data_IF_990812881087
#
_entry.id   IF_990812881087
#
_cell.length_a   1.000
_cell.length_b   1.000
_cell.length_c   1.000
_cell.angle_alpha   90.00
_cell.angle_beta   90.00
_cell.angle_gamma   90.00
#
_symmetry.space_group_name_H-M   'P 1'
#
loop_
_entity.id
_entity.type
_entity.pdbx_description
1 polymer ?
#
# COMPACT_ATOMS: atom_id res chain seq x y z
N UNK A 1 -13.28 -5.29 10.11
CA UNK A 1 -12.54 -5.73 8.77
C UNK A 1 -11.20 -4.72 8.37
N UNK A 2 -9.82 -5.22 8.31
CA UNK A 2 -9.03 -4.44 8.35
C UNK A 2 -8.65 -4.10 7.20
N UNK A 3 -9.53 -4.84 6.39
CA UNK A 3 -9.66 -4.91 4.78
C UNK A 3 -9.99 -3.37 3.93
N UNK A 4 -10.75 -2.50 4.89
CA UNK A 4 -11.41 -1.67 4.44
C UNK A 4 -10.59 0.23 3.67
N UNK A 5 -10.35 -0.08 2.65
CA UNK A 5 -9.76 0.74 2.03
C UNK A 5 -10.58 1.88 0.89
N UNK A 6 -10.06 3.12 1.21
CA UNK A 6 -11.08 4.01 -0.38
C UNK A 6 -10.53 3.84 -1.47
N UNK A 7 -11.54 4.14 -2.22
CA UNK A 7 -11.37 4.12 -3.92
C UNK A 7 -11.76 5.75 -4.23
N UNK A 8 -11.31 6.49 -4.74
CA UNK A 8 -11.71 7.60 -5.38
C UNK A 8 -12.62 7.17 -6.90
N UNK A 9 -13.92 6.57 -6.81
CA UNK A 9 -14.88 6.35 -7.78
C UNK A 9 -14.80 8.21 -9.16
N UNK A 10 -14.54 8.81 -9.03
CA UNK A 10 -14.43 9.93 -9.49
C UNK A 10 -14.35 9.94 -11.26
N UNK A 11 -15.00 10.59 -12.04
CA UNK A 11 -15.11 9.65 -13.48
C UNK A 11 -13.07 9.92 -14.25
N UNK A 12 -12.81 11.22 -13.72
CA UNK A 12 -11.52 11.30 -13.23
C UNK A 12 -10.41 11.16 -12.89
N UNK A 13 -10.70 10.20 -12.12
CA UNK A 13 -9.66 9.46 -11.38
C UNK A 13 -10.18 7.55 -11.28
N UNK A 14 -10.89 7.75 -12.09
CA UNK A 14 -11.68 5.89 -12.19
C UNK A 14 -11.85 5.70 -13.57
N UNK A 15 -10.59 5.19 -14.27
CA UNK A 15 -11.17 4.99 -15.95
C UNK A 15 -12.58 4.18 -15.84
N UNK A 16 -12.94 3.37 -15.03
CA UNK A 16 -13.63 2.30 -15.69
C UNK A 16 -15.11 2.93 -15.38
N UNK A 17 -14.98 4.21 -15.02
CA UNK A 17 -16.00 4.84 -14.64
C UNK A 17 -16.67 5.85 -16.09
N UNK A 18 -15.61 5.76 -16.79
CA UNK A 18 -15.48 6.00 -18.49
C UNK A 18 -15.92 5.21 -19.54
N UNK A 19 -15.03 3.95 -18.90
CA UNK A 19 -14.98 2.89 -19.79
C UNK A 19 -15.08 1.41 -19.41
N UNK A 20 -16.55 1.42 -19.40
CA UNK A 20 -16.68 -0.47 -18.53
C UNK A 20 -15.90 -1.46 -19.09
N UNK A 21 -15.75 -1.60 -20.03
CA UNK A 21 -14.87 -2.58 -20.49
C UNK A 21 -13.14 -2.60 -20.45
N UNK A 22 -12.72 -1.00 -19.44
CA UNK A 22 -11.24 -1.03 -18.96
C UNK A 22 -10.69 -2.10 -18.00
N UNK A 23 -10.07 -2.91 -18.18
CA UNK A 23 -9.37 -3.99 -16.72
C UNK A 23 -8.25 -3.30 -16.16
N UNK A 24 -8.83 -2.97 -15.00
CA UNK A 24 -7.51 -2.15 -14.40
C UNK A 24 -7.21 -3.11 -13.69
N UNK A 25 -5.86 -2.26 -13.13
CA UNK A 25 -5.04 -3.14 -12.18
C UNK A 25 -4.97 -3.11 -11.02
N UNK A 26 -4.89 -4.00 -9.93
CA UNK A 26 -4.39 -3.79 -8.82
C UNK A 26 -3.34 -4.29 -7.87
N UNK A 27 -2.64 -4.17 -7.49
CA UNK A 27 -1.65 -4.41 -6.32
C UNK A 27 -1.76 -4.65 -5.26
N UNK A 28 -1.98 -5.25 -4.60
CA UNK A 28 -2.43 -5.26 -2.75
C UNK A 28 -0.96 -5.62 -1.95
N UNK A 29 -0.30 -5.17 -1.51
CA UNK A 29 0.58 -5.57 -0.48
C UNK A 29 0.42 -5.80 1.13
N UNK A 30 0.35 -6.96 1.75
CA UNK A 30 -0.19 -7.41 2.94
C UNK A 30 -1.26 -7.68 3.16
N UNK A 31 -2.13 -8.67 3.33
CA UNK A 31 -3.40 -8.72 2.73
C UNK A 31 -4.07 -9.37 4.22
N UNK A 32 -2.97 -10.00 5.17
CA UNK A 32 -3.50 -10.24 6.64
C UNK A 32 -4.40 -10.93 6.57
N UNK A 33 -5.27 -11.92 5.55
CA UNK A 33 -6.10 -12.88 5.41
C UNK A 33 -7.38 -12.25 5.23
N UNK A 34 -7.41 -10.57 5.21
CA UNK A 34 -8.84 -10.24 4.59
C UNK A 34 -9.05 -9.46 3.34
N UNK A 35 -9.42 -10.27 2.39
CA UNK A 35 -9.25 -10.25 1.27
C UNK A 35 -10.62 -9.41 0.83
N UNK A 36 -11.22 -8.69 1.45
CA UNK A 36 -12.74 -7.88 1.45
C UNK A 36 -12.51 -6.63 0.49
N UNK A 37 -11.44 -6.15 0.44
CA UNK A 37 -11.34 -5.11 -0.39
C UNK A 37 -11.00 -5.64 -1.99
N UNK A 38 -9.67 -6.63 -1.64
CA UNK A 38 -9.25 -7.00 -2.99
C UNK A 38 -10.39 -7.85 -3.98
N UNK A 39 -11.07 -8.55 -3.11
CA UNK A 39 -12.19 -9.54 -3.83
C UNK A 39 -13.64 -7.94 -4.55
N UNK A 40 -13.48 -7.20 -3.89
CA UNK A 40 -14.66 -5.78 -4.48
C UNK A 40 -13.81 -5.58 -5.32
N UNK A 41 -12.30 -5.16 -5.55
CA UNK A 41 -11.99 -4.81 -6.70
C UNK A 41 -11.90 -5.34 -7.82
N UNK A 42 -11.90 -6.81 -7.84
CA UNK A 42 -11.78 -7.95 -8.73
C UNK A 42 -13.16 -7.46 -8.95
N UNK A 43 -14.47 -7.79 -8.21
CA UNK A 43 -15.83 -7.53 -8.80
C UNK A 43 -16.13 -6.19 -9.42
N UNK A 44 -15.15 -5.11 -8.95
CA UNK A 44 -15.53 -3.96 -9.96
C UNK A 44 -14.73 -4.35 -11.43
N UNK A 45 -13.85 -5.31 -11.51
CA UNK A 45 -13.52 -5.55 -12.78
C UNK A 45 -11.89 -5.22 -12.94
N UNK A 46 -11.53 -5.36 -11.96
CA UNK A 46 -9.93 -5.38 -11.72
C UNK A 46 -9.10 -6.55 -12.28
N UNK A 47 -8.09 -6.62 -12.68
CA UNK A 47 -7.34 -7.91 -12.34
C UNK A 47 -6.44 -7.43 -11.33
N UNK A 48 -6.36 -8.29 -10.41
CA UNK A 48 -5.96 -7.94 -9.06
C UNK A 48 -4.99 -8.84 -8.46
N UNK A 49 -3.87 -8.28 -8.36
CA UNK A 49 -2.74 -9.43 -7.48
C UNK A 49 -2.71 -9.12 -5.67
N UNK A 50 -2.82 -9.80 -5.08
CA UNK A 50 -2.32 -9.70 -3.74
C UNK A 50 -1.28 -10.09 -3.30
N UNK A 51 -0.62 -10.08 -2.33
CA UNK A 51 0.66 -10.47 -2.23
C UNK A 51 1.21 -10.43 -0.82
N UNK A 52 1.42 -11.56 -0.17
CA UNK A 52 1.49 -12.02 1.45
C UNK A 52 2.55 -12.92 1.58
N UNK A 53 3.64 -12.71 2.12
CA UNK A 53 4.38 -14.01 1.99
C UNK A 53 4.58 -14.92 3.57
N UNK A 54 3.50 -14.08 4.31
CA UNK A 54 3.24 -14.38 5.40
C UNK A 54 2.41 -15.61 5.77
N UNK A 55 1.54 -15.88 4.78
CA UNK A 55 0.05 -15.99 5.06
C UNK A 55 0.09 -17.82 4.77
N UNK A 56 -0.27 -18.55 4.82
CA UNK A 56 -0.43 -19.96 4.33
C UNK A 56 -1.30 -20.45 3.41
N UNK A 57 -0.98 -20.04 2.35
CA UNK A 57 -1.48 -19.82 0.80
C UNK A 57 -0.71 -20.68 0.00
N UNK A 58 -0.61 -20.82 -1.17
CA UNK A 58 0.20 -21.36 -1.87
C UNK A 58 0.06 -20.47 -3.33
N UNK A 59 1.50 -20.24 -3.93
CA UNK A 59 1.68 -19.22 -4.83
C UNK A 59 0.59 -19.08 -5.55
N UNK A 60 0.04 -18.52 -6.95
CA UNK A 60 -0.67 -18.50 -7.97
C UNK A 60 -2.32 -18.96 -7.75
N UNK A 61 -2.74 -19.04 -5.92
CA UNK A 61 -4.08 -19.51 -5.95
C UNK A 61 -5.21 -18.11 -6.26
N UNK A 62 -5.94 -18.74 -6.97
CA UNK A 62 -6.98 -17.90 -7.23
C UNK A 62 -8.40 -17.98 -6.50
N UNK A 63 -8.73 -17.13 -5.87
CA UNK A 63 -9.75 -16.79 -5.07
C UNK A 63 -10.88 -17.37 -6.43
N UNK A 64 -11.93 -16.87 -5.31
CA UNK A 64 -13.37 -17.13 -6.45
C UNK A 64 -13.91 -15.77 -6.94
N UNK A 65 -13.40 -14.49 -6.72
CA UNK A 65 -13.26 -13.48 -7.40
C UNK A 65 -12.38 -13.24 -8.45
N UNK A 66 -11.58 -14.22 -8.52
CA UNK A 66 -10.63 -14.05 -9.53
C UNK A 66 -9.37 -12.98 -9.06
N UNK A 67 -8.94 -12.66 -7.73
CA UNK A 67 -7.97 -12.57 -7.10
C UNK A 67 -6.94 -13.22 -7.11
N UNK A 68 -5.65 -13.69 -8.06
CA UNK A 68 -4.82 -13.97 -7.78
C UNK A 68 -3.96 -13.62 -6.68
N UNK A 69 -3.59 -14.66 -5.47
CA UNK A 69 -2.78 -14.39 -4.12
C UNK A 69 -1.23 -14.97 -4.86
N UNK A 70 -0.10 -14.03 -4.82
CA UNK A 70 1.18 -14.31 -4.40
C UNK A 70 2.24 -14.15 -2.97
N UNK A 71 2.74 -15.63 -2.75
CA UNK A 71 3.43 -15.74 -1.76
C UNK A 71 4.84 -14.77 -1.94
N UNK A 72 4.64 -14.03 -1.79
CA UNK A 72 5.76 -12.71 -2.44
C UNK A 72 5.65 -11.87 -1.66
N UNK A 73 6.62 -10.97 -0.51
CA UNK A 73 6.92 -10.16 0.03
C UNK A 73 7.55 -8.98 -0.64
N UNK A 74 7.47 -7.27 -0.49
CA UNK A 74 7.64 -6.16 -1.11
C UNK A 74 9.21 -6.35 -0.53
N UNK A 75 9.53 -5.39 -1.32
CA UNK A 75 11.51 -4.75 -0.72
C UNK A 75 11.80 -3.79 -1.19
N UNK A 76 13.11 -3.50 -1.23
CA UNK A 76 13.56 -3.10 -1.41
C UNK A 76 15.00 -2.93 -2.41
N UNK A 77 15.16 -4.60 -2.65
CA UNK A 77 15.94 -5.46 -3.36
C UNK A 77 15.17 -6.38 -4.28
N UNK A 78 15.67 -7.37 -4.34
CA UNK A 78 15.01 -8.73 -5.13
C UNK A 78 15.88 -9.96 -4.29
N UNK A 79 15.41 -10.93 -3.42
CA UNK A 79 16.19 -11.59 -2.88
C UNK A 79 14.65 -12.82 -2.66
N UNK A 80 15.27 -14.14 -3.10
CA UNK A 80 14.67 -15.42 -3.49
C UNK A 80 14.44 -16.20 -2.29
N UNK A 81 15.03 -15.59 -0.66
CA UNK A 81 14.64 -16.25 0.46
C UNK A 81 15.30 -15.50 1.39
N UNK A 82 14.51 -14.22 2.21
CA UNK A 82 14.94 -13.35 3.22
C UNK A 82 15.00 -14.43 4.70
N UNK A 83 16.08 -14.01 5.70
CA UNK A 83 16.28 -14.63 6.67
C UNK A 83 14.55 -15.64 7.30
N UNK A 84 13.08 -15.09 7.15
CA UNK A 84 12.05 -16.05 7.06
C UNK A 84 11.89 -17.12 6.51
N UNK A 85 12.43 -17.10 5.46
CA UNK A 85 11.97 -17.96 4.22
C UNK A 85 11.00 -17.28 2.92
N UNK A 86 11.27 -15.84 3.05
CA UNK A 86 10.33 -15.24 2.10
C UNK A 86 11.48 -14.70 0.96
N UNK A 87 10.54 -15.19 -0.05
CA UNK A 87 10.73 -14.49 -1.65
C UNK A 87 10.15 -13.26 -1.51
N UNK A 88 11.18 -12.03 -1.77
CA UNK A 88 10.69 -10.93 -1.85
C UNK A 88 11.37 -9.80 -3.45
N UNK A 89 10.66 -8.94 -3.23
CA UNK A 89 11.13 -8.24 -4.87
C UNK A 89 10.59 -6.82 -4.40
N UNK A 90 10.96 -5.74 -5.58
CA UNK A 90 10.57 -4.53 -5.99
C UNK A 90 9.62 -4.48 -6.44
N UNK A 91 8.89 -3.62 -6.69
CA UNK A 91 8.03 -3.19 -7.08
C UNK A 91 7.57 -3.15 -8.61
N UNK A 92 8.67 -2.15 -9.25
CA UNK A 92 9.31 -2.71 -10.40
C UNK A 92 9.38 -3.69 -11.05
N UNK A 93 10.21 -4.87 -10.37
CA UNK A 93 10.28 -6.23 -10.68
C UNK A 93 9.24 -7.14 -11.21
N UNK A 94 8.39 -6.93 -9.49
CA UNK A 94 6.60 -7.63 -9.82
C UNK A 94 6.15 -7.09 -10.99
N UNK A 95 6.23 -5.54 -11.79
CA UNK A 95 5.65 -5.71 -12.81
C UNK A 95 5.77 -6.15 -14.16
N UNK A 96 7.28 -6.16 -14.03
CA UNK A 96 7.96 -6.72 -14.87
C UNK A 96 7.57 -7.94 -15.21
N UNK A 97 7.99 -8.94 -14.15
CA UNK A 97 7.69 -10.42 -13.68
C UNK A 97 6.62 -10.89 -14.32
N UNK A 98 5.39 -10.46 -13.87
CA UNK A 98 3.89 -10.06 -14.17
C UNK A 98 3.41 -9.54 -15.17
N UNK A 99 4.52 -9.45 -16.20
CA UNK A 99 4.26 -8.94 -17.75
C UNK A 99 3.15 -7.62 -18.02
N UNK A 100 3.48 -6.95 -17.02
CA UNK A 100 2.39 -5.24 -16.28
C UNK A 100 3.61 -4.46 -16.94
N UNK A 101 4.92 -4.55 -17.55
CA UNK A 101 5.01 -3.61 -18.52
C UNK A 101 4.46 -2.90 -19.35
N UNK A 102 4.06 -1.71 -19.70
CA UNK A 102 3.05 -0.99 -20.52
C UNK A 102 2.07 -0.82 -19.65
N UNK A 103 1.65 -1.42 -18.46
CA UNK A 103 0.27 -0.90 -18.48
C UNK A 103 0.17 0.29 -17.00
N UNK A 104 -0.97 1.07 -17.23
CA UNK A 104 -1.73 1.74 -15.81
C UNK A 104 -1.38 0.46 -14.24
N UNK A 105 -1.12 0.94 -13.40
CA UNK A 105 -1.38 0.36 -12.12
C UNK A 105 -2.57 1.36 -11.62
N UNK A 106 -3.97 0.88 -11.88
CA UNK A 106 -4.64 1.89 -11.71
C UNK A 106 -4.95 2.05 -9.82
N UNK A 107 -4.80 0.66 -9.26
CA UNK A 107 -4.65 0.72 -7.46
C UNK A 107 -3.15 0.12 -6.91
N UNK A 108 -2.61 0.97 -5.81
CA UNK A 108 -1.30 0.13 -5.22
C UNK A 108 -2.07 0.54 -4.01
N UNK A 109 -2.29 -0.94 -3.20
CA UNK A 109 -2.61 -0.72 -1.39
C UNK A 109 -1.23 -1.14 -1.10
N UNK A 110 -0.52 -0.84 -0.35
CA UNK A 110 0.34 -1.42 0.82
C UNK A 110 0.27 -1.04 2.03
N UNK A 111 -0.09 -2.45 3.04
CA UNK A 111 -0.40 -2.21 4.02
C UNK A 111 0.27 -3.38 4.67
N UNK A 112 1.76 -3.39 5.07
CA UNK A 112 2.63 -4.16 5.52
C UNK A 112 3.09 -4.35 6.96
N UNK A 113 3.17 -5.23 7.73
CA UNK A 113 3.27 -5.05 9.10
C UNK A 113 5.04 -5.68 9.03
N UNK A 114 6.01 -4.68 9.79
CA UNK A 114 7.28 -5.15 10.09
C UNK A 114 7.95 -4.58 10.93
N UNK A 115 8.94 -5.18 12.22
CA UNK A 115 8.92 -5.29 13.45
C UNK A 115 9.38 -3.87 12.93
N UNK A 116 10.02 -2.67 12.73
CA UNK A 116 10.13 -1.66 12.90
C UNK A 116 8.94 -0.50 12.33
N UNK A 117 8.27 -1.07 11.52
CA UNK A 117 6.83 -0.10 10.79
C UNK A 117 6.88 -0.89 9.59
N UNK A 118 6.46 -0.89 8.49
CA UNK A 118 6.19 -1.67 7.30
C UNK A 118 6.98 -1.06 6.14
N UNK A 119 7.25 -1.02 4.88
CA UNK A 119 7.76 -0.74 3.94
C UNK A 119 7.10 0.12 3.21
N UNK A 120 6.30 1.23 3.99
CA UNK A 120 6.08 2.11 3.10
C UNK A 120 7.09 3.33 2.56
N UNK A 121 7.73 3.29 3.51
CA UNK A 121 8.85 4.30 3.13
C UNK A 121 10.01 3.81 1.91
N UNK A 122 10.31 2.43 1.92
CA UNK A 122 10.76 1.73 0.75
C UNK A 122 9.68 2.62 -0.66
N UNK A 123 8.66 1.82 -1.17
CA UNK A 123 8.19 1.68 -1.81
C UNK A 123 7.65 3.15 -1.92
N UNK A 124 7.37 3.92 -1.28
CA UNK A 124 7.50 5.91 -1.65
C UNK A 124 9.06 5.96 -2.40
N UNK A 125 10.13 5.65 -1.59
CA UNK A 125 11.28 5.77 -2.54
C UNK A 125 11.03 5.64 -3.60
N UNK A 126 11.33 3.92 -4.15
CA UNK A 126 11.08 2.76 -5.02
C UNK A 126 10.33 4.04 -6.24
N UNK A 127 8.64 4.19 -5.94
CA UNK A 127 7.98 5.25 -6.80
C UNK A 127 8.50 6.84 -7.10
N UNK A 128 9.13 7.33 -6.59
CA UNK A 128 10.12 8.63 -6.76
C UNK A 128 11.25 8.55 -7.54
N UNK A 129 11.95 7.16 -7.22
CA UNK A 129 13.61 7.38 -7.66
C UNK A 129 13.28 6.43 -9.10
N UNK A 130 12.32 5.50 -9.40
CA UNK A 130 11.96 4.94 -11.07
C UNK A 130 10.84 5.32 -11.99
N UNK A 131 10.42 6.53 -10.99
CA UNK A 131 9.18 7.09 -11.93
C UNK A 131 8.18 6.64 -12.13
N UNK A 132 8.32 5.37 -11.30
CA UNK A 132 6.84 4.73 -11.79
C UNK A 132 5.46 6.02 -10.72
N UNK A 133 5.63 6.41 -9.74
CA UNK A 133 4.90 7.55 -9.03
C UNK A 133 3.89 8.12 -10.28
N UNK A 134 4.79 8.10 -11.89
CA UNK A 134 3.65 8.44 -13.47
C UNK A 134 2.92 7.40 -13.57
N UNK A 135 2.97 6.88 -13.65
CA UNK A 135 2.03 5.73 -14.06
C UNK A 135 0.99 4.63 -13.07
N UNK A 136 1.23 5.22 -11.62
CA UNK A 136 0.25 4.56 -10.57
C UNK A 136 -0.93 6.11 -10.66
N UNK A 137 -1.68 5.72 -10.73
CA UNK A 137 -2.81 6.28 -10.36
C UNK A 137 -3.61 6.37 -9.16
N UNK A 138 -4.01 5.02 -8.37
CA UNK A 138 -4.65 5.88 -6.76
C UNK A 138 -3.30 4.45 -6.21
N UNK A 139 -3.48 5.55 -4.90
CA UNK A 139 -2.21 4.28 -3.74
C UNK A 139 -2.77 5.46 -2.55
N UNK A 140 -2.74 3.67 -1.78
CA UNK A 140 -3.34 4.06 -0.90
C UNK A 140 -2.28 2.75 0.31
N UNK A 141 -2.09 3.46 1.20
CA UNK A 141 -1.14 3.15 2.46
C UNK A 141 -1.32 2.81 3.82
N UNK A 142 -1.28 1.87 4.92
CA UNK A 142 -1.25 2.01 6.08
C UNK A 142 0.16 2.36 6.91
N UNK A 143 0.61 3.64 7.05
CA UNK A 143 1.58 4.09 7.87
C UNK A 143 1.68 3.42 8.73
N UNK A 144 3.11 3.10 9.38
CA UNK A 144 3.52 2.47 10.68
C UNK A 144 4.16 3.82 11.17
N UNK A 145 3.95 4.43 12.21
CA UNK A 145 4.55 5.47 12.99
C UNK A 145 4.99 4.94 14.16
N UNK A 146 6.05 4.07 14.39
CA UNK A 146 6.86 3.45 15.87
C UNK A 146 7.34 4.60 16.76
N UNK A 147 7.00 4.50 17.74
CA UNK A 147 7.34 5.53 19.18
C UNK A 147 8.78 4.48 19.67
N UNK A 148 9.07 5.19 20.46
CA UNK A 148 9.49 6.65 21.14
C UNK A 148 9.83 7.39 19.91
N UNK A 149 10.03 8.35 19.78
CA UNK A 149 10.11 9.55 18.53
C UNK A 149 11.42 10.31 19.28
N UNK A 150 11.78 10.56 20.48
CA UNK A 150 13.08 10.89 21.01
C UNK A 150 14.05 9.63 20.80
N UNK A 151 13.73 8.95 19.48
CA UNK A 151 15.06 7.50 19.29
C UNK A 151 15.20 8.35 17.82
N UNK A 152 16.53 8.67 18.13
CA UNK A 152 17.21 9.12 16.69
C UNK A 152 16.29 8.45 15.42
N UNK A 153 16.87 7.32 15.39
CA UNK A 153 16.09 6.01 14.24
C UNK A 153 14.67 6.57 13.54
N UNK A 154 13.56 6.47 15.00
CA UNK A 154 12.66 6.53 14.38
C UNK A 154 11.92 8.00 14.26
N UNK A 155 12.89 8.51 14.90
CA UNK A 155 12.53 10.61 14.55
C UNK A 155 12.75 10.61 13.23
N UNK A 156 14.07 10.26 12.47
CA UNK A 156 14.33 10.13 11.03
C UNK A 156 13.74 9.34 10.07
N UNK A 157 12.83 8.52 9.95
CA UNK A 157 11.91 7.46 9.37
C UNK A 157 10.21 8.34 9.63
N UNK A 158 10.38 8.91 10.91
CA UNK A 158 8.77 9.37 10.30
C UNK A 158 9.16 10.95 9.54
N UNK A 159 10.45 11.84 9.84
CA UNK A 159 10.86 12.68 8.98
C UNK A 159 10.55 12.20 7.42
N UNK A 160 11.31 11.49 7.21
CA UNK A 160 11.34 10.83 5.39
C UNK A 160 10.19 10.86 4.96
N UNK A 161 9.41 9.62 5.61
CA UNK A 161 7.78 9.73 5.19
C UNK A 161 7.32 10.88 5.49
N UNK A 162 7.35 11.83 5.79
CA UNK A 162 6.91 13.03 5.82
C UNK A 162 7.62 13.98 4.58
N UNK A 163 8.51 13.53 4.24
CA UNK A 163 9.13 14.19 3.25
C UNK A 163 8.34 13.82 1.88
N UNK A 164 8.96 12.27 1.95
CA UNK A 164 8.11 11.40 0.62
C UNK A 164 6.65 11.80 0.08
N UNK A 165 5.89 12.01 1.12
CA UNK A 165 4.64 12.13 1.04
C UNK A 165 4.71 13.87 0.45
N UNK A 166 5.22 14.88 0.59
CA UNK A 166 5.74 16.09 0.19
C UNK A 166 6.21 15.63 -1.37
N UNK A 167 7.55 15.42 -1.31
CA UNK A 167 7.73 14.68 -2.76
C UNK A 167 6.62 14.39 -3.33
N UNK A 168 5.90 13.36 -3.27
CA UNK A 168 4.48 12.77 -4.22
C UNK A 168 4.12 14.05 -4.35
N UNK A 169 3.71 15.32 -3.34
CA UNK A 169 2.82 15.85 -3.59
C UNK A 169 2.91 17.15 -5.15
N UNK A 170 4.94 17.17 -4.99
CA UNK A 170 5.17 17.81 -6.29
C UNK A 170 5.30 17.26 -7.54
N UNK A 171 5.02 15.73 -7.34
CA UNK A 171 4.28 15.12 -8.64
C UNK A 171 2.92 14.98 -8.97
N UNK A 172 1.97 16.17 -8.36
CA UNK A 172 0.91 15.96 -8.81
C UNK A 172 -0.29 14.79 -7.53
N UNK A 173 0.79 14.35 -6.62
CA UNK A 173 -0.06 12.98 -5.95
C UNK A 173 -1.21 14.26 -4.75
N UNK A 174 -2.06 13.95 -4.37
CA UNK A 174 -3.04 14.46 -3.56
C UNK A 174 -3.77 13.50 -2.57
N UNK A 175 -2.90 13.51 -1.46
CA UNK A 175 -4.51 12.71 -0.54
C UNK A 175 -5.45 13.48 -0.36
N UNK A 176 -6.01 12.17 -0.45
CA UNK A 176 -7.78 12.57 -0.61
C UNK A 176 -8.62 11.86 0.89
N UNK A 177 -7.95 11.44 1.19
CA UNK A 177 -8.92 10.56 2.72
C UNK A 177 -7.74 10.42 3.28
N UNK A 178 -7.63 10.49 4.70
CA UNK A 178 -6.89 9.43 5.92
C UNK A 178 -8.10 8.91 6.92
N UNK A 179 -8.00 7.80 7.49
CA UNK A 179 -8.66 7.19 8.23
C UNK A 179 -7.65 6.62 9.39
N UNK A 180 -8.34 6.48 10.67
CA UNK A 180 -7.25 5.79 12.02
C UNK A 180 -7.61 4.64 11.93
N UNK A 181 -6.53 3.58 12.39
CA UNK A 181 -6.30 2.17 11.99
C UNK A 181 -6.40 2.20 13.54
N UNK A 182 -7.48 2.14 14.43
CA UNK A 182 -7.92 1.75 15.71
C UNK A 182 -8.88 0.46 15.62
N UNK A 183 -9.36 -0.30 14.81
CA UNK A 183 -10.38 -1.13 14.57
C UNK A 183 -9.93 -2.36 16.25
N UNK A 184 -8.86 -3.00 15.83
CA UNK A 184 -8.13 -3.58 17.12
C UNK A 184 -8.52 -2.98 18.28
N UNK A 185 -8.57 -1.33 18.97
CA UNK A 185 -8.73 -0.56 20.21
C UNK A 185 -10.30 -0.79 20.51
N UNK A 186 -10.95 -0.54 19.36
CA UNK A 186 -12.54 -0.63 19.03
C UNK A 186 -12.86 -1.04 19.87
N UNK A 187 -12.85 -2.39 20.35
CA UNK A 187 -13.26 -3.64 20.67
C UNK A 187 -13.27 -3.18 22.10
N UNK A 188 -12.79 -2.80 23.01
CA UNK A 188 -12.15 -1.93 24.26
C UNK A 188 -12.64 -0.81 24.61
N UNK A 189 -12.60 -0.04 23.88
CA UNK A 189 -12.26 1.48 23.85
C UNK A 189 -13.78 2.15 22.60
N UNK A 190 -14.22 2.26 22.41
CA UNK A 190 -15.37 2.51 21.04
C UNK A 190 -14.86 4.32 20.73
N UNK A 191 -14.16 5.11 21.82
CA UNK A 191 -13.45 6.12 21.45
C UNK A 191 -12.11 6.20 20.83
N UNK A 192 -11.58 5.12 21.18
CA UNK A 192 -10.49 4.81 20.55
C UNK A 192 -9.94 5.95 19.22
N UNK A 193 -8.75 6.87 19.34
CA UNK A 193 -8.49 7.13 18.06
C UNK A 193 -7.29 7.39 17.98
N UNK A 194 -6.47 7.62 16.83
CA UNK A 194 -4.56 7.83 17.11
C UNK A 194 -4.59 9.14 17.91
N UNK A 195 -5.31 9.50 18.08
CA UNK A 195 -4.62 10.61 18.50
C UNK A 195 -4.51 10.78 20.18
N UNK A 196 -5.09 9.34 20.77
CA UNK A 196 -4.87 8.81 22.20
C UNK A 196 -3.20 8.75 22.37
N UNK A 197 -2.89 8.05 21.27
CA UNK A 197 -1.12 7.28 21.38
C UNK A 197 -0.07 8.70 21.00
N UNK A 198 -0.66 9.84 20.02
CA UNK A 198 -0.12 10.88 19.50
C UNK A 198 0.93 11.92 21.34
N UNK A 199 -0.09 11.45 22.30
CA UNK A 199 0.26 12.27 23.23
C UNK A 199 1.69 11.65 23.66
N UNK A 200 1.55 10.69 23.64
CA UNK A 200 3.27 9.93 24.44
C UNK A 200 3.61 9.12 23.53
N UNK A 201 3.54 9.47 22.10
CA UNK A 201 4.49 8.45 21.24
C UNK A 201 5.95 9.12 20.97
N UNK A 202 6.42 10.25 21.98
CA UNK A 202 8.17 10.67 21.80
C UNK A 202 8.63 10.03 22.84
N UNK A 203 7.94 9.35 23.88
CA UNK A 203 8.06 9.26 25.05
C UNK A 203 8.62 7.59 24.95
N UNK A 204 6.95 6.74 24.79
CA UNK A 204 6.60 5.42 24.78
C UNK A 204 6.53 4.99 23.68
N UNK A 205 6.71 3.43 24.05
CA UNK A 205 6.53 2.68 22.53
C UNK A 205 5.50 2.45 22.70
N UNK A 206 4.80 3.27 21.77
CA UNK A 206 3.57 3.33 20.86
C UNK A 206 3.38 3.24 19.93
N UNK A 207 2.52 2.69 19.05
CA UNK A 207 2.38 2.31 17.38
C UNK A 207 1.16 3.36 17.02
N UNK A 208 1.83 4.23 15.75
CA UNK A 208 0.14 5.28 15.61
C UNK A 208 0.40 4.37 13.95
N UNK A 209 -1.15 4.03 13.63
CA UNK A 209 -1.62 3.36 12.39
C UNK A 209 -2.60 4.52 11.30
N UNK A 210 -1.83 5.04 10.11
CA UNK A 210 -2.64 5.83 9.38
C UNK A 210 -2.96 5.24 8.38
N UNK A 211 -3.92 4.83 7.42
CA UNK A 211 -4.26 4.55 6.58
C UNK A 211 -4.67 6.02 5.90
N UNK A 212 -3.58 6.04 4.62
CA UNK A 212 -3.54 6.92 3.64
C UNK A 212 -3.97 6.79 2.06
N UNK A 213 -4.97 7.71 1.56
CA UNK A 213 -5.57 7.32 0.23
C UNK A 213 -5.15 8.47 -0.87
N UNK A 214 -4.22 8.53 -1.62
CA UNK A 214 -3.81 8.97 -2.43
C UNK A 214 -4.54 8.87 -3.90
N UNK A 215 -4.35 10.30 -4.92
CA UNK A 215 -4.78 10.32 -6.24
C UNK A 215 -3.97 10.95 -6.65
N UNK A 216 -3.33 10.84 -7.92
CA UNK A 216 -2.24 11.28 -8.88
C UNK A 216 -2.98 11.94 -9.84
N UNK A 217 -2.92 13.42 -9.78
CA UNK A 217 -3.21 14.06 -11.14
C UNK A 217 -2.62 14.24 -12.36
N UNK A 218 -1.54 13.98 -12.23
CA UNK A 218 -0.42 14.07 -13.12
C UNK A 218 0.14 12.67 -13.68
N UNK A 219 -0.77 11.84 -14.01
CA UNK A 219 -0.06 10.54 -14.18
C UNK A 219 0.28 11.15 -16.02
N UNK A 220 1.78 10.31 -16.40
CA UNK A 220 2.12 10.91 -17.51
C UNK A 220 2.22 9.80 -18.38
N UNK A 221 1.99 8.64 -18.14
CA UNK A 221 1.67 7.19 -19.18
C UNK A 221 1.65 5.71 -18.18
N UNK A 222 1.63 4.65 -19.17
CA UNK A 222 1.91 3.61 -18.46
C UNK A 222 3.25 2.87 -18.02
N UNK A 223 3.11 1.81 -17.15
CA UNK A 223 4.39 1.72 -16.39
C UNK A 223 5.57 1.18 -17.43
N UNK A 224 6.87 2.12 -17.71
CA UNK A 224 7.39 1.05 -17.92
C UNK A 224 8.96 1.10 -17.63
N UNK A 225 8.68 -0.56 -17.08
CA UNK A 225 9.91 -1.25 -16.46
C UNK A 225 10.55 -2.06 -17.22
#
# INVERSE_FOLDING_TARGET
MDGAYDLCVEPQFWERAQNPGYTCLMYSFGVGYDFSFDDEMARLGCEVHSFDPSMHYEDGMVRKSGVIFHKIGISTVDIEKDSNGWKMRTLKTLLKELGHSGKYLDYLKVDTDAPEGGFEDAIMQELLDTGLHQCVRQYAMEIHIAGPLNMPKKLERMRKIHKQMTDLNSHGWRLYNTTDNVRSMLKHNPNANQLMNKKTIVKDQRMIFWETAFVNLEVKGPCSV
#
